data_IF_014104035637
#
_entry.id   IF_014104035637
#
_cell.length_a   1.000
_cell.length_b   1.000
_cell.length_c   1.000
_cell.angle_alpha   90.00
_cell.angle_beta   90.00
_cell.angle_gamma   90.00
#
_symmetry.space_group_name_H-M   'P 1'
#
loop_
_entity.id
_entity.type
_entity.pdbx_description
1 polymer ?
#
# COMPACT_ATOMS: atom_id res chain seq x y z
N UNK A 1 -113.73 -6.74 55.06
CA UNK A 1 -112.56 -6.38 53.60
C UNK A 1 -111.12 -6.65 54.21
N UNK A 2 -110.50 -7.17 52.91
CA UNK A 2 -109.15 -7.21 52.60
C UNK A 2 -107.78 -7.07 53.94
N UNK A 3 -107.01 -7.72 53.78
CA UNK A 3 -106.20 -8.72 52.30
C UNK A 3 -105.56 -9.22 52.70
N UNK A 4 -104.86 -10.30 52.44
CA UNK A 4 -103.99 -11.01 52.33
C UNK A 4 -102.39 -10.65 52.01
N UNK A 5 -101.18 -11.30 52.65
CA UNK A 5 -100.14 -11.25 52.22
C UNK A 5 -99.43 -12.58 53.05
N UNK A 6 -99.23 -13.67 52.59
CA UNK A 6 -98.41 -14.58 52.05
C UNK A 6 -97.21 -14.49 52.67
N UNK A 7 -95.98 -14.86 53.45
CA UNK A 7 -94.61 -14.44 53.31
C UNK A 7 -94.05 -15.97 53.67
N UNK A 8 -93.03 -15.88 52.24
CA UNK A 8 -92.41 -17.90 52.01
C UNK A 8 -91.31 -17.51 52.82
N UNK A 9 -90.95 -18.89 53.41
CA UNK A 9 -89.89 -18.98 54.56
C UNK A 9 -88.42 -18.74 53.29
N UNK A 10 -87.25 -18.03 54.27
CA UNK A 10 -86.35 -18.03 53.58
C UNK A 10 -85.91 -19.84 53.53
N UNK A 11 -85.76 -19.94 51.69
CA UNK A 11 -84.36 -20.81 51.50
C UNK A 11 -83.33 -20.62 52.29
N UNK A 12 -82.66 -21.87 52.55
CA UNK A 12 -81.11 -21.91 53.15
C UNK A 12 -79.82 -21.52 51.95
N UNK A 13 -78.87 -20.72 52.64
CA UNK A 13 -77.51 -20.40 51.87
C UNK A 13 -77.19 -21.66 51.21
N UNK A 14 -77.63 -22.62 50.98
CA UNK A 14 -77.03 -23.69 49.93
C UNK A 14 -77.57 -23.71 48.85
N UNK A 15 -78.74 -22.94 48.08
CA UNK A 15 -78.99 -23.22 46.97
C UNK A 15 -78.60 -21.82 46.03
N UNK A 16 -77.94 -21.01 46.69
CA UNK A 16 -77.47 -19.96 45.85
C UNK A 16 -75.93 -20.45 45.42
N UNK A 17 -75.53 -21.16 45.92
CA UNK A 17 -73.85 -22.07 45.44
C UNK A 17 -74.07 -22.72 44.21
N UNK A 18 -74.81 -23.43 43.97
CA UNK A 18 -75.73 -24.58 42.81
C UNK A 18 -76.13 -23.86 41.50
N UNK A 19 -76.71 -22.29 41.70
CA UNK A 19 -76.63 -21.59 40.53
C UNK A 19 -75.44 -20.98 40.34
N UNK A 20 -74.33 -20.65 40.93
CA UNK A 20 -73.11 -19.79 40.60
C UNK A 20 -72.32 -20.98 39.66
N UNK A 21 -72.83 -21.88 40.27
CA UNK A 21 -72.09 -23.22 39.20
C UNK A 21 -71.70 -23.28 38.49
N UNK A 22 -73.48 -22.69 37.85
CA UNK A 22 -73.82 -23.55 36.03
C UNK A 22 -74.08 -21.72 35.11
N UNK A 23 -74.01 -20.83 36.12
CA UNK A 23 -73.27 -19.77 35.27
C UNK A 23 -71.65 -19.19 34.69
N UNK A 24 -70.73 -19.96 35.47
CA UNK A 24 -69.35 -20.13 35.28
C UNK A 24 -68.93 -21.02 33.89
N UNK A 25 -69.85 -21.89 33.96
CA UNK A 25 -69.68 -23.05 32.50
C UNK A 25 -69.87 -22.36 31.47
N UNK A 26 -70.68 -21.23 30.81
CA UNK A 26 -71.07 -20.90 29.89
C UNK A 26 -70.06 -19.63 29.19
N UNK A 27 -68.75 -19.17 30.00
CA UNK A 27 -68.03 -18.44 29.38
C UNK A 27 -66.87 -18.55 29.06
N UNK A 28 -66.90 -19.92 29.46
CA UNK A 28 -65.33 -20.71 29.09
C UNK A 28 -65.08 -21.33 27.60
N UNK A 29 -66.68 -21.05 26.22
CA UNK A 29 -65.93 -22.01 25.09
C UNK A 29 -64.84 -20.88 24.65
N UNK A 30 -63.60 -21.28 24.17
CA UNK A 30 -62.95 -19.93 23.72
C UNK A 30 -63.41 -20.03 21.93
N UNK A 31 -63.56 -18.63 22.00
CA UNK A 31 -64.02 -18.12 20.27
C UNK A 31 -62.75 -18.45 19.54
N UNK A 32 -61.92 -19.88 19.36
CA UNK A 32 -61.16 -19.96 18.43
C UNK A 32 -61.81 -19.02 17.04
N UNK A 33 -61.32 -17.95 16.64
CA UNK A 33 -60.97 -17.18 15.91
C UNK A 33 -59.74 -18.36 15.00
N UNK A 34 -59.58 -18.66 13.68
CA UNK A 34 -58.50 -18.99 13.03
C UNK A 34 -57.72 -18.34 12.62
N UNK A 35 -56.67 -18.39 13.57
CA UNK A 35 -55.39 -17.58 13.30
C UNK A 35 -54.98 -18.04 12.04
N UNK A 36 -55.23 -17.64 11.01
CA UNK A 36 -54.20 -17.85 9.55
C UNK A 36 -52.74 -17.67 10.10
N UNK A 37 -52.31 -19.05 10.88
CA UNK A 37 -50.84 -19.06 10.86
C UNK A 37 -49.94 -18.37 9.99
N UNK A 38 -49.72 -17.68 9.72
CA UNK A 38 -48.92 -16.99 9.00
C UNK A 38 -47.44 -16.72 9.79
N UNK A 39 -47.84 -18.57 9.63
CA UNK A 39 -45.97 -18.88 9.49
C UNK A 39 -45.55 -18.41 8.86
N UNK A 40 -44.29 -17.32 9.13
CA UNK A 40 -43.72 -17.29 8.24
C UNK A 40 -42.52 -18.17 8.09
N UNK A 41 -42.89 -18.98 6.57
CA UNK A 41 -42.35 -20.35 6.24
C UNK A 41 -40.76 -19.81 6.70
N UNK A 42 -39.73 -20.54 7.61
CA UNK A 42 -38.44 -20.35 7.83
C UNK A 42 -37.97 -20.74 6.49
N UNK A 43 -37.35 -19.32 5.95
CA UNK A 43 -36.82 -19.34 4.64
C UNK A 43 -35.17 -20.40 4.82
N UNK A 44 -35.74 -21.44 3.51
CA UNK A 44 -35.01 -22.21 3.54
C UNK A 44 -33.93 -21.71 2.52
N UNK A 45 -32.75 -21.13 3.27
CA UNK A 45 -31.95 -21.53 2.26
C UNK A 45 -31.29 -23.01 2.46
N UNK A 46 -31.64 -23.18 0.76
CA UNK A 46 -31.48 -24.22 0.99
C UNK A 46 -29.60 -24.53 1.08
N UNK A 47 -29.70 -25.75 1.40
CA UNK A 47 -27.63 -26.09 1.57
C UNK A 47 -27.14 -25.75 0.30
N UNK A 48 -27.20 -25.74 -0.98
CA UNK A 48 -26.96 -25.06 -2.26
C UNK A 48 -26.73 -23.91 -1.87
N UNK A 49 -27.96 -22.96 -1.63
CA UNK A 49 -26.99 -21.64 -1.49
C UNK A 49 -26.11 -21.28 -0.53
N UNK A 50 -25.93 -22.01 0.36
CA UNK A 50 -24.95 -22.09 1.43
C UNK A 50 -23.52 -21.91 1.18
N UNK A 51 -23.69 -22.86 0.05
CA UNK A 51 -22.46 -24.14 -0.47
C UNK A 51 -21.98 -22.99 -1.71
N UNK A 52 -23.21 -22.36 -2.85
CA UNK A 52 -22.76 -21.43 -3.52
C UNK A 52 -22.18 -19.73 -3.06
N UNK A 53 -22.99 -19.76 -1.63
CA UNK A 53 -22.22 -18.47 -1.60
C UNK A 53 -20.65 -18.30 -0.94
N UNK A 54 -20.50 -19.55 -0.26
CA UNK A 54 -19.45 -20.18 0.45
C UNK A 54 -18.25 -19.95 -0.87
N UNK A 55 -18.44 -20.54 -1.64
CA UNK A 55 -18.07 -20.73 -3.19
C UNK A 55 -17.79 -19.32 -3.72
N UNK A 56 -18.56 -18.50 -3.65
CA UNK A 56 -18.42 -17.40 -4.21
C UNK A 56 -17.42 -16.08 -3.43
N UNK A 57 -17.91 -16.59 -2.26
CA UNK A 57 -16.24 -15.85 -1.38
C UNK A 57 -15.13 -16.13 -1.77
N UNK A 58 -14.90 -17.52 -1.54
CA UNK A 58 -14.15 -18.53 -1.62
C UNK A 58 -13.26 -17.91 -3.56
N UNK A 59 -13.99 -17.76 -4.37
CA UNK A 59 -13.42 -17.57 -5.48
C UNK A 59 -13.29 -15.95 -5.69
N UNK A 60 -13.75 -15.14 -4.78
CA UNK A 60 -13.74 -13.77 -4.31
C UNK A 60 -12.31 -13.38 -3.74
N UNK A 61 -11.99 -14.12 -2.58
CA UNK A 61 -11.22 -14.10 -1.77
C UNK A 61 -9.78 -14.64 -2.11
N UNK A 62 -9.62 -15.75 -3.01
CA UNK A 62 -9.18 -16.08 -4.19
C UNK A 62 -8.61 -15.51 -5.39
N UNK A 63 -9.30 -13.92 -6.02
CA UNK A 63 -9.16 -13.84 -6.69
C UNK A 63 -7.82 -13.15 -6.54
N UNK A 64 -6.88 -12.61 -7.71
CA UNK A 64 -5.69 -11.61 -7.78
C UNK A 64 -5.90 -10.59 -7.43
N UNK A 65 -7.18 -10.08 -7.87
CA UNK A 65 -7.67 -9.05 -8.20
C UNK A 65 -8.15 -8.31 -6.48
N UNK A 66 -8.36 -9.36 -5.30
CA UNK A 66 -9.15 -9.18 -4.57
C UNK A 66 -8.23 -9.50 -3.39
N UNK A 67 -6.98 -9.73 -3.51
CA UNK A 67 -5.92 -10.02 -2.59
C UNK A 67 -5.48 -8.51 -2.03
N UNK A 68 -5.82 -8.01 -1.00
CA UNK A 68 -4.79 -7.16 -0.11
C UNK A 68 -3.43 -7.31 -0.75
N UNK A 69 -2.95 -5.99 -0.89
CA UNK A 69 -1.56 -6.33 -1.63
C UNK A 69 -0.90 -5.99 0.02
N UNK A 70 0.50 -6.66 0.47
CA UNK A 70 0.88 -6.35 1.28
C UNK A 70 2.22 -6.01 1.14
N UNK A 71 2.68 -5.42 1.56
CA UNK A 71 2.17 -4.25 2.31
C UNK A 71 1.47 -3.36 1.92
N UNK A 72 0.18 -2.53 2.50
CA UNK A 72 -0.99 -1.43 1.47
C UNK A 72 -0.08 -0.29 0.99
N UNK A 73 -0.68 -0.30 -0.58
CA UNK A 73 -0.09 0.93 -1.18
C UNK A 73 0.37 2.13 -0.71
N UNK A 74 -0.04 2.54 0.95
CA UNK A 74 -0.22 3.98 0.90
C UNK A 74 0.88 4.35 2.12
N UNK A 75 1.74 3.63 2.78
CA UNK A 75 2.76 3.85 3.29
C UNK A 75 2.65 3.69 5.17
N UNK A 76 2.55 2.16 4.93
CA UNK A 76 2.85 1.66 6.74
C UNK A 76 3.88 1.10 6.83
N UNK A 77 5.34 1.28 6.24
CA UNK A 77 6.63 0.97 5.93
C UNK A 77 7.36 1.15 7.18
N UNK A 78 7.73 0.34 8.03
CA UNK A 78 8.23 0.81 9.28
C UNK A 78 9.93 1.65 9.08
N UNK A 79 9.72 2.67 10.19
CA UNK A 79 11.11 3.78 10.03
C UNK A 79 10.71 5.05 8.60
N UNK A 80 9.27 5.28 8.74
CA UNK A 80 8.98 6.49 7.94
C UNK A 80 9.26 6.14 6.13
N UNK A 81 9.61 4.90 6.00
CA UNK A 81 9.46 4.62 4.74
C UNK A 81 8.57 4.84 3.38
N UNK A 82 8.84 5.09 2.24
CA UNK A 82 7.64 4.58 1.15
C UNK A 82 8.20 3.85 0.25
N UNK A 83 7.23 2.97 -0.45
CA UNK A 83 7.40 2.48 -1.24
C UNK A 83 6.16 2.12 -2.27
N UNK A 84 6.48 2.42 -3.56
CA UNK A 84 5.14 2.94 -4.49
C UNK A 84 5.79 1.48 -5.66
N UNK A 85 5.22 0.32 -5.86
CA UNK A 85 5.59 -0.42 -7.21
C UNK A 85 5.96 -1.58 -6.97
N UNK A 86 6.27 -2.26 -7.72
CA UNK A 86 6.82 -3.61 -7.47
C UNK A 86 8.06 -3.89 -7.47
N UNK A 87 8.34 -4.78 -6.51
CA UNK A 87 9.69 -4.86 -5.56
C UNK A 87 10.31 -3.63 -5.15
N UNK A 88 9.38 -2.67 -4.86
CA UNK A 88 10.40 -1.55 -4.10
C UNK A 88 10.30 -1.78 -2.48
N UNK A 89 12.01 -1.38 -2.18
CA UNK A 89 12.38 -1.72 -0.92
C UNK A 89 12.20 -2.87 -0.52
N UNK A 90 12.54 -3.88 -1.32
CA UNK A 90 12.03 -5.78 -1.18
C UNK A 90 13.03 -5.90 -0.24
N UNK A 91 14.44 -5.36 -0.05
CA UNK A 91 15.30 -6.22 0.48
C UNK A 91 15.10 -5.55 2.38
N UNK A 92 14.94 -4.59 2.28
CA UNK A 92 14.58 -3.77 3.74
C UNK A 92 14.88 -4.48 4.75
N UNK A 93 15.81 -3.88 5.53
CA UNK A 93 15.91 -4.79 6.94
C UNK A 93 16.02 -4.15 8.27
N UNK A 94 16.53 -2.87 7.66
CA UNK A 94 16.75 -1.56 8.59
C UNK A 94 17.16 -0.67 7.81
N UNK A 95 17.20 0.91 8.29
CA UNK A 95 16.93 1.68 7.50
C UNK A 95 15.76 2.97 7.29
N UNK A 96 15.74 3.51 7.97
CA UNK A 96 14.81 4.58 7.71
C UNK A 96 14.83 5.65 6.64
N UNK A 97 13.62 6.15 6.57
CA UNK A 97 13.74 7.60 5.52
C UNK A 97 14.04 7.09 4.15
N UNK A 98 13.62 6.17 3.37
CA UNK A 98 13.77 6.23 2.22
C UNK A 98 12.62 6.25 1.74
N UNK A 99 12.65 6.91 0.16
CA UNK A 99 11.15 6.92 -0.90
C UNK A 99 11.67 6.25 -2.19
N UNK A 100 10.88 5.06 -2.30
CA UNK A 100 11.20 4.42 -3.51
C UNK A 100 9.91 4.42 -4.06
N UNK A 101 10.20 5.30 -5.39
CA UNK A 101 8.85 5.02 -6.57
C UNK A 101 9.06 4.44 -7.64
N UNK A 102 8.89 3.20 -8.39
CA UNK A 102 9.36 2.44 -9.67
C UNK A 102 9.80 1.31 -9.21
N UNK A 103 9.13 0.34 -10.14
CA UNK A 103 9.49 -1.14 -9.95
C UNK A 103 10.83 -1.54 -9.78
N UNK A 104 11.49 -2.06 -8.96
CA UNK A 104 12.77 -2.28 -8.69
C UNK A 104 13.30 -1.13 -7.83
N UNK A 105 12.96 -0.34 -7.30
CA UNK A 105 13.39 1.22 -6.48
C UNK A 105 13.82 0.96 -5.56
N UNK A 106 15.37 1.39 -5.40
CA UNK A 106 16.04 0.67 -4.17
C UNK A 106 15.83 -0.84 -3.81
N UNK A 107 15.79 -1.52 -4.52
CA UNK A 107 15.38 -3.07 -4.52
C UNK A 107 16.12 -3.84 -3.92
N UNK A 108 17.67 -3.67 -3.73
CA UNK A 108 18.48 -4.03 -2.28
C UNK A 108 18.88 -3.69 -1.66
N UNK A 109 18.18 -2.57 -0.73
CA UNK A 109 18.70 -1.77 -0.32
C UNK A 109 18.03 -2.64 1.40
N UNK A 110 19.52 -2.81 2.21
CA UNK A 110 19.28 -3.84 3.55
C UNK A 110 19.16 -2.89 4.68
N UNK A 111 20.11 -1.48 4.64
CA UNK A 111 20.15 -0.96 6.01
C UNK A 111 20.71 0.88 5.47
N UNK A 112 20.40 0.80 4.44
CA UNK A 112 20.77 2.36 4.04
C UNK A 112 19.65 3.13 3.95
N UNK A 113 19.90 4.77 4.29
CA UNK A 113 19.09 5.38 4.28
C UNK A 113 19.58 6.70 5.33
N UNK A 114 18.83 7.78 4.88
CA UNK A 114 17.59 8.19 4.01
C UNK A 114 18.06 8.24 2.53
N UNK A 115 17.64 7.73 1.91
CA UNK A 115 17.56 7.70 0.10
C UNK A 115 15.99 7.98 -0.77
N UNK A 116 16.23 8.63 -2.14
CA UNK A 116 15.19 9.06 -2.57
C UNK A 116 15.34 8.49 -4.01
N UNK A 117 14.49 7.48 -3.95
CA UNK A 117 14.78 6.52 -5.44
C UNK A 117 13.20 6.91 -6.58
N UNK A 118 13.22 7.57 -7.64
CA UNK A 118 11.95 7.61 -8.57
C UNK A 118 12.29 7.37 -9.77
N UNK A 119 11.89 5.91 -10.07
CA UNK A 119 11.92 5.51 -11.29
C UNK A 119 12.32 4.27 -11.66
N UNK A 120 12.06 3.65 -12.72
CA UNK A 120 11.71 1.66 -12.67
C UNK A 120 13.74 1.75 -12.34
N UNK A 121 14.36 0.61 -11.46
CA UNK A 121 15.29 0.35 -11.58
C UNK A 121 16.12 1.67 -10.39
N UNK A 122 16.04 2.55 -10.31
CA UNK A 122 16.14 3.95 -9.16
C UNK A 122 17.21 3.06 -8.40
N UNK A 123 18.80 3.07 -7.99
CA UNK A 123 19.06 3.09 -6.92
C UNK A 123 18.94 0.79 -6.60
N UNK A 124 18.52 0.20 -7.60
CA UNK A 124 18.19 -1.00 -6.93
C UNK A 124 19.20 -1.91 -6.80
N UNK A 125 20.46 -1.59 -6.94
CA UNK A 125 21.54 -2.34 -6.63
C UNK A 125 22.15 -1.92 -4.65
N UNK A 126 21.45 -1.22 -4.68
CA UNK A 126 21.93 0.06 -3.02
C UNK A 126 21.76 -1.00 -2.28
N UNK A 127 22.72 -1.11 -1.23
CA UNK A 127 22.78 -2.38 -0.30
C UNK A 127 22.69 -1.24 1.29
N UNK A 128 23.82 -0.38 1.33
CA UNK A 128 23.95 0.29 2.48
C UNK A 128 24.27 1.55 1.92
N UNK A 129 24.65 1.86 1.35
CA UNK A 129 24.39 3.46 0.59
C UNK A 129 23.44 4.51 1.33
N UNK A 130 23.47 5.74 1.34
CA UNK A 130 23.12 6.58 1.82
C UNK A 130 22.82 7.88 1.65
N UNK A 131 22.05 8.54 1.90
CA UNK A 131 22.02 10.19 1.16
C UNK A 131 21.80 10.29 -0.15
N UNK A 132 21.28 9.43 -1.22
CA UNK A 132 21.29 9.59 -2.01
C UNK A 132 20.05 9.75 -2.90
N UNK A 133 20.12 10.55 -3.88
CA UNK A 133 19.00 10.76 -5.05
C UNK A 133 19.33 10.18 -5.76
N UNK A 134 17.97 9.86 -6.78
CA UNK A 134 17.84 8.96 -8.19
C UNK A 134 16.64 9.41 -8.35
N UNK A 135 16.71 10.05 -9.49
CA UNK A 135 15.37 10.28 -10.43
C UNK A 135 15.55 10.01 -11.84
N UNK A 136 14.93 8.68 -12.22
CA UNK A 136 15.27 9.00 -13.78
C UNK A 136 15.17 7.04 -13.59
N UNK A 137 14.76 6.20 -14.57
CA UNK A 137 14.97 4.78 -15.29
C UNK A 137 17.03 4.58 -14.87
N UNK A 138 17.23 3.96 -14.01
CA UNK A 138 18.24 2.97 -13.64
C UNK A 138 19.25 4.31 -13.29
N UNK A 139 18.92 5.16 -12.86
CA UNK A 139 19.55 6.61 -12.00
C UNK A 139 20.39 5.65 -10.74
N UNK A 140 21.69 5.87 -10.61
CA UNK A 140 22.24 5.00 -9.38
C UNK A 140 22.08 3.62 -9.79
N UNK A 141 21.53 3.26 -10.87
CA UNK A 141 21.38 1.84 -10.54
C UNK A 141 22.25 0.25 -10.39
N UNK A 142 23.33 0.80 -10.31
CA UNK A 142 24.50 -0.06 -9.66
C UNK A 142 25.29 0.05 -8.58
N UNK A 143 24.94 1.99 -7.75
CA UNK A 143 25.25 2.07 -6.79
C UNK A 143 25.39 0.78 -5.20
N UNK A 144 26.38 0.43 -4.62
CA UNK A 144 26.03 -0.39 -3.59
C UNK A 144 26.28 0.19 -2.16
N UNK A 145 27.21 0.66 -1.72
CA UNK A 145 27.68 1.64 -0.50
C UNK A 145 28.18 3.22 -0.80
N UNK A 146 27.95 3.32 -1.66
CA UNK A 146 28.26 4.94 -2.10
C UNK A 146 26.94 6.06 -1.65
N UNK A 147 27.50 6.96 -0.96
CA UNK A 147 27.11 7.79 0.15
C UNK A 147 26.72 9.32 -0.78
N UNK A 148 25.97 10.34 -0.38
CA UNK A 148 25.76 11.25 -0.99
C UNK A 148 25.61 11.55 -2.30
N UNK A 149 24.96 10.89 -3.29
CA UNK A 149 25.63 10.89 -4.45
C UNK A 149 23.74 11.58 -5.13
N UNK A 150 24.17 12.59 -5.91
CA UNK A 150 22.95 12.85 -6.66
C UNK A 150 22.79 12.71 -8.29
N UNK A 151 21.85 11.61 -8.76
CA UNK A 151 21.64 11.32 -10.34
C UNK A 151 19.91 11.51 -10.86
N UNK A 152 20.22 13.09 -11.28
CA UNK A 152 18.81 13.40 -12.24
C UNK A 152 18.68 13.23 -14.01
N UNK A 153 18.49 11.91 -14.49
CA UNK A 153 18.19 11.55 -15.72
C UNK A 153 18.39 9.93 -16.00
N UNK A 154 17.58 10.01 -16.50
CA UNK A 154 18.02 8.34 -16.82
C UNK A 154 19.29 7.76 -16.99
N UNK A 155 19.92 6.69 -16.95
CA UNK A 155 21.16 6.13 -16.72
C UNK A 155 22.03 6.98 -16.05
N UNK A 156 21.57 8.62 -15.24
CA UNK A 156 23.08 8.94 -14.51
C UNK A 156 23.34 8.47 -13.59
N UNK A 157 24.30 8.16 -13.56
CA UNK A 157 25.55 7.88 -12.60
C UNK A 157 25.30 6.33 -12.66
N UNK A 158 25.06 5.71 -13.64
CA UNK A 158 24.24 4.30 -14.04
C UNK A 158 25.26 3.54 -13.06
N UNK A 159 26.21 3.45 -13.37
CA UNK A 159 27.67 2.24 -13.09
C UNK A 159 28.54 2.70 -11.75
N UNK A 160 27.98 3.92 -11.01
CA UNK A 160 28.34 3.85 -9.84
C UNK A 160 28.67 2.74 -8.77
N UNK A 161 29.31 2.52 -8.16
CA UNK A 161 29.46 1.67 -7.68
C UNK A 161 29.47 2.00 -5.74
N UNK A 162 30.76 2.68 -5.68
CA UNK A 162 31.55 2.80 -4.46
C UNK A 162 31.67 4.61 -4.40
N UNK A 163 31.13 5.22 -5.26
CA UNK A 163 31.90 6.68 -5.49
C UNK A 163 30.83 7.55 -4.80
N UNK A 164 31.32 8.63 -4.18
CA UNK A 164 30.48 9.27 -2.94
C UNK A 164 30.52 11.02 -3.79
N UNK A 165 29.61 11.64 -3.17
CA UNK A 165 29.30 12.98 -3.45
C UNK A 165 29.88 13.52 -4.55
N UNK A 166 29.21 12.99 -5.84
CA UNK A 166 29.03 12.41 -7.31
C UNK A 166 27.51 13.68 -7.30
N UNK A 167 27.57 14.78 -8.44
CA UNK A 167 26.36 15.28 -8.78
C UNK A 167 26.11 14.90 -10.42
N UNK A 168 25.07 14.37 -10.66
CA UNK A 168 25.02 14.08 -12.47
C UNK A 168 23.60 14.68 -12.41
N UNK A 169 23.42 15.71 -13.75
CA UNK A 169 22.61 16.18 -13.92
C UNK A 169 22.20 15.94 -15.71
N UNK A 170 21.46 14.91 -15.90
CA UNK A 170 21.61 14.75 -17.62
C UNK A 170 21.18 13.34 -17.84
N UNK A 171 20.58 12.81 -19.15
CA UNK A 171 20.57 11.44 -19.16
C UNK A 171 21.68 10.99 -19.51
N UNK A 172 22.78 9.99 -18.96
CA UNK A 172 23.59 9.91 -19.16
C UNK A 172 24.90 10.45 -17.95
N UNK A 173 24.70 11.40 -17.81
CA UNK A 173 25.72 11.93 -16.96
C UNK A 173 26.56 11.51 -16.20
N UNK A 174 27.29 11.39 -16.42
CA UNK A 174 28.46 10.74 -15.51
C UNK A 174 28.53 9.11 -15.68
N UNK A 175 27.90 8.45 -16.59
CA UNK A 175 27.18 6.86 -16.62
C UNK A 175 27.90 6.02 -16.02
N UNK A 176 29.75 6.15 -16.55
CA UNK A 176 30.63 5.34 -16.60
C UNK A 176 31.82 4.89 -15.21
N UNK A 177 31.31 6.33 -14.27
CA UNK A 177 31.76 6.39 -13.30
C UNK A 177 31.55 5.14 -12.26
N UNK A 178 32.55 4.64 -11.58
CA UNK A 178 32.34 3.39 -10.51
C UNK A 178 33.05 3.70 -9.48
N UNK A 179 34.24 4.52 -9.10
CA UNK A 179 34.70 4.65 -8.07
C UNK A 179 35.12 6.63 -7.75
N UNK A 180 35.01 7.08 -8.63
CA UNK A 180 35.34 8.43 -8.96
C UNK A 180 34.45 9.40 -7.77
N UNK A 181 34.91 10.49 -7.35
CA UNK A 181 34.55 10.96 -5.98
C UNK A 181 34.22 12.75 -6.65
N UNK A 182 33.22 13.02 -5.78
CA UNK A 182 33.22 14.33 -6.16
C UNK A 182 33.37 15.44 -7.47
N UNK A 183 32.29 14.54 -8.20
CA UNK A 183 32.32 14.94 -9.51
C UNK A 183 30.86 15.84 -10.06
N UNK A 184 30.78 16.63 -10.25
CA UNK A 184 29.81 17.72 -10.84
C UNK A 184 29.65 17.41 -12.27
N UNK A 185 28.61 16.59 -12.95
CA UNK A 185 28.12 16.77 -14.41
C UNK A 185 27.30 17.51 -14.85
N UNK A 186 26.72 17.71 -15.64
CA UNK A 186 25.52 18.85 -15.51
C UNK A 186 25.43 18.97 -17.20
N UNK A 187 24.63 18.16 -17.58
CA UNK A 187 24.34 17.91 -19.18
C UNK A 187 24.09 16.52 -19.65
N UNK A 188 23.27 16.46 -20.65
CA UNK A 188 23.42 14.87 -21.08
C UNK A 188 24.66 14.57 -21.79
N UNK A 189 25.42 12.79 -21.04
CA UNK A 189 26.18 12.75 -21.62
C UNK A 189 27.60 13.47 -20.97
N UNK A 190 27.25 14.45 -20.16
CA UNK A 190 28.53 14.94 -19.44
C UNK A 190 29.31 14.00 -19.02
N UNK A 191 30.79 14.47 -18.98
CA UNK A 191 31.73 13.34 -18.06
C UNK A 191 31.15 11.73 -18.22
N UNK A 192 30.66 11.32 -18.76
CA UNK A 192 29.82 9.88 -19.78
C UNK A 192 30.94 9.10 -19.43
N UNK A 193 32.39 9.31 -19.27
CA UNK A 193 33.51 8.23 -20.15
C UNK A 193 34.55 8.28 -18.68
N UNK A 194 34.06 9.04 -17.43
CA UNK A 194 34.79 8.81 -16.16
C UNK A 194 34.39 7.58 -15.50
N UNK A 195 35.83 7.01 -15.30
CA UNK A 195 35.67 5.91 -14.30
C UNK A 195 36.08 5.93 -12.93
N UNK A 196 36.86 6.84 -12.57
CA UNK A 196 37.31 6.32 -11.43
C UNK A 196 38.39 8.33 -10.96
N UNK A 197 37.76 8.70 -12.12
CA UNK A 197 38.49 10.46 -11.80
C UNK A 197 37.55 11.05 -10.77
N UNK A 198 37.74 12.05 -9.96
CA UNK A 198 37.46 12.87 -8.86
C UNK A 198 37.56 14.41 -9.44
N UNK A 199 36.98 14.99 -8.48
CA UNK A 199 37.04 16.73 -8.29
C UNK A 199 36.74 17.30 -9.66
N UNK A 200 36.27 16.08 -10.45
CA UNK A 200 36.20 17.04 -12.25
C UNK A 200 34.49 17.95 -11.46
N UNK A 201 34.67 19.03 -12.70
CA UNK A 201 33.37 19.34 -12.93
C UNK A 201 33.33 19.81 -14.91
N UNK A 202 32.18 19.15 -14.70
CA UNK A 202 31.61 18.96 -16.44
C UNK A 202 30.70 19.82 -16.81
N UNK A 203 30.11 20.25 -17.43
CA UNK A 203 29.29 21.74 -18.23
C UNK A 203 28.77 22.01 -19.34
N UNK A 204 27.67 20.89 -19.73
CA UNK A 204 27.43 20.91 -21.14
C UNK A 204 26.91 19.50 -21.99
N UNK A 205 26.28 19.65 -22.90
CA UNK A 205 26.19 18.20 -23.63
C UNK A 205 27.90 18.35 -24.13
N UNK A 206 27.97 16.54 -23.93
CA UNK A 206 29.26 15.85 -23.82
C UNK A 206 30.67 16.58 -23.30
N UNK A 207 30.02 17.64 -22.47
CA UNK A 207 31.10 17.99 -21.65
C UNK A 207 32.06 17.26 -20.92
N UNK A 208 33.71 17.26 -21.29
CA UNK A 208 34.22 16.52 -20.56
C UNK A 208 34.46 14.93 -20.53
N UNK A 209 34.05 14.34 -21.83
CA UNK A 209 33.41 13.00 -22.59
C UNK A 209 35.09 12.25 -22.73
N UNK A 210 36.03 13.18 -23.07
CA UNK A 210 38.18 12.54 -22.95
C UNK A 210 38.54 12.48 -21.42
N UNK A 211 37.82 12.79 -20.58
CA UNK A 211 38.38 12.77 -19.01
C UNK A 211 37.95 11.31 -18.61
N UNK A 212 38.44 10.31 -18.44
CA UNK A 212 37.98 8.98 -18.40
C UNK A 212 38.84 8.49 -16.62
N UNK A 213 39.63 8.68 -16.11
CA UNK A 213 40.68 8.57 -15.07
C UNK A 213 41.01 10.19 -14.41
N UNK A 214 41.03 11.14 -15.08
CA UNK A 214 41.25 12.42 -14.36
C UNK A 214 41.26 12.89 -13.32
N UNK A 215 41.71 13.36 -12.68
CA UNK A 215 41.58 14.58 -11.81
C UNK A 215 41.74 16.07 -11.49
N UNK A 216 40.78 17.02 -11.15
CA UNK A 216 40.37 18.63 -10.70
C UNK A 216 40.50 19.16 -11.55
N UNK A 217 39.88 18.69 -12.96
CA UNK A 217 39.26 19.22 -14.53
C UNK A 217 38.01 20.05 -14.23
N UNK A 218 38.20 20.98 -15.21
CA UNK A 218 36.82 22.06 -15.26
C UNK A 218 37.02 22.14 -17.02
N UNK A 219 35.68 21.79 -17.43
CA UNK A 219 35.36 21.31 -19.05
C UNK A 219 34.13 21.77 -18.86
N UNK A 220 33.58 23.21 -19.59
CA UNK A 220 32.74 23.87 -19.37
C UNK A 220 32.31 24.00 -21.44
N UNK A 221 31.29 23.53 -21.62
CA UNK A 221 30.53 23.31 -23.06
C UNK A 221 30.38 22.59 -23.62
N UNK A 222 29.31 22.85 -24.75
CA UNK A 222 29.57 21.56 -25.84
C UNK A 222 30.59 20.94 -26.08
N UNK A 223 30.75 19.58 -26.70
CA UNK A 223 31.99 20.08 -28.24
C UNK A 223 31.23 20.87 -29.26
N UNK A 224 32.41 22.08 -28.80
CA UNK A 224 32.26 22.88 -29.53
C UNK A 224 32.23 23.50 -31.23
N UNK A 225 30.83 23.61 -31.69
CA UNK A 225 30.57 23.47 -33.13
C UNK A 225 30.85 25.09 -33.40
N UNK A 226 31.89 24.85 -34.11
CA UNK A 226 32.76 26.23 -34.75
C UNK A 226 31.45 27.02 -35.69
N UNK A 227 31.91 28.31 -35.27
CA UNK A 227 30.74 29.35 -35.80
C UNK A 227 31.73 29.32 -37.26
#
# INVERSE_FOLDING_TARGET
MANDKHNPKGKTKNERKTSMKHINTLIQTPIERPQKDLLAKPARTSAFALIFSALAVACFALSPAAQAVSPAPDGGYPGGNTAEGENALFSLTTGPYNTATGNHALYSNTTGGPNTATGGYALASNTTGSNNTASGFDALGANTTGWQNTAIGALALLFNTTGDNNTAMGTGALQTNTTGVQNIAVGSFALDNNTSGSYNISLGYYAGLNLTTGNNNIDIGNLGVAG
#
